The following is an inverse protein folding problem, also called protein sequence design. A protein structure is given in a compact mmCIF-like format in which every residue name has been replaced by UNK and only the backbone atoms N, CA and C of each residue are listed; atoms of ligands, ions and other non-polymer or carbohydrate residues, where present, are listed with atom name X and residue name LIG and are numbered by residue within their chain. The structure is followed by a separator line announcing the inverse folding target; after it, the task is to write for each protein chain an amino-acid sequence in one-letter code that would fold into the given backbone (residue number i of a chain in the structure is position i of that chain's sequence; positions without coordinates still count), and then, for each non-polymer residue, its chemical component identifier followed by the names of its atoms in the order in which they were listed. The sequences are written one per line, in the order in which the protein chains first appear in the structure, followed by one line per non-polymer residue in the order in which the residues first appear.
data_IF_688710275121
#
_entry.id   IF_688710275121
#
_cell.length_a   1.000
_cell.length_b   1.000
_cell.length_c   1.000
_cell.angle_alpha   90.00
_cell.angle_beta   90.00
_cell.angle_gamma   90.00
#
_symmetry.space_group_name_H-M   'P 1'
#
loop_
_entity.id
_entity.type
_entity.pdbx_description
1 polymer ?
#
# COMPACT_ATOMS: atom_id res chain seq x y z
N UNK A 1 26.86 -18.09 20.04
CA UNK A 1 27.06 -17.10 18.60
C UNK A 1 26.78 -17.68 17.34
N UNK A 2 26.13 -16.86 16.45
CA UNK A 2 25.98 -17.14 14.82
C UNK A 2 27.39 -17.37 13.84
N UNK A 3 27.73 -18.17 13.26
CA UNK A 3 29.37 -17.41 12.69
C UNK A 3 29.14 -16.62 11.33
N UNK A 4 30.42 -15.96 11.15
CA UNK A 4 30.37 -14.59 10.58
C UNK A 4 29.90 -15.49 8.89
N UNK A 5 30.00 -16.48 8.74
CA UNK A 5 30.29 -16.55 7.14
C UNK A 5 28.74 -17.49 7.13
N UNK A 6 27.76 -17.54 7.93
CA UNK A 6 26.00 -18.04 8.09
C UNK A 6 25.78 -16.97 7.66
N UNK A 7 26.52 -15.66 8.92
CA UNK A 7 25.63 -14.47 8.64
C UNK A 7 25.98 -13.52 7.57
N UNK A 8 27.45 -14.20 6.18
CA UNK A 8 27.13 -13.13 4.90
C UNK A 8 26.73 -14.09 4.06
N UNK A 9 26.08 -15.25 4.54
CA UNK A 9 25.66 -16.01 3.43
C UNK A 9 24.08 -15.86 3.18
N UNK A 10 23.29 -15.28 4.61
CA UNK A 10 21.71 -15.00 4.79
C UNK A 10 22.23 -13.56 4.19
N UNK A 11 23.01 -12.48 4.19
CA UNK A 11 22.31 -10.88 3.89
C UNK A 11 22.65 -11.71 1.78
N UNK A 12 23.56 -12.43 1.37
CA UNK A 12 24.07 -12.54 0.07
C UNK A 12 22.17 -12.72 -0.48
N UNK A 13 21.65 -13.73 -0.08
CA UNK A 13 20.42 -14.05 -0.47
C UNK A 13 19.77 -13.41 -0.23
N UNK A 14 19.28 -12.44 0.84
CA UNK A 14 18.26 -11.31 0.95
C UNK A 14 18.72 -10.21 -0.25
N UNK A 15 19.81 -10.43 -0.54
CA UNK A 15 20.23 -9.04 -1.24
C UNK A 15 19.49 -9.84 -3.18
N UNK A 16 19.97 -10.98 -3.36
CA UNK A 16 19.53 -11.72 -4.22
C UNK A 16 18.22 -11.29 -4.44
N UNK A 17 17.31 -12.03 -3.45
CA UNK A 17 15.45 -11.93 -3.42
C UNK A 17 15.27 -10.55 -3.50
N UNK A 18 16.13 -9.32 -3.22
CA UNK A 18 15.25 -7.93 -2.90
C UNK A 18 16.25 -7.98 -4.80
N UNK A 19 17.34 -7.81 -5.67
CA UNK A 19 17.12 -8.02 -6.55
C UNK A 19 15.70 -8.25 -7.60
N UNK A 20 15.48 -9.45 -8.24
CA UNK A 20 14.82 -10.30 -8.33
C UNK A 20 13.23 -9.54 -8.03
N UNK A 21 12.98 -9.24 -6.59
CA UNK A 21 11.74 -8.63 -6.97
C UNK A 21 11.68 -7.37 -7.47
N UNK A 22 13.13 -6.77 -7.28
CA UNK A 22 13.12 -5.30 -8.07
C UNK A 22 13.17 -5.43 -9.80
N UNK A 23 13.67 -6.56 -10.23
CA UNK A 23 13.45 -6.72 -11.83
C UNK A 23 11.87 -7.38 -11.92
N UNK A 24 10.84 -8.01 -11.40
CA UNK A 24 9.69 -8.03 -11.52
C UNK A 24 8.58 -7.27 -11.51
N UNK A 25 8.96 -6.35 -10.55
CA UNK A 25 8.16 -4.77 -10.05
C UNK A 25 8.66 -4.09 -11.22
N UNK A 26 10.06 -3.86 -11.75
CA UNK A 26 10.26 -3.05 -13.16
C UNK A 26 9.32 -3.50 -14.57
N UNK A 27 9.25 -4.91 -14.39
CA UNK A 27 8.36 -5.84 -15.35
C UNK A 27 7.02 -5.73 -15.54
N UNK A 28 6.23 -4.99 -14.07
CA UNK A 28 5.08 -4.54 -14.16
C UNK A 28 4.45 -5.35 -13.32
N UNK A 29 4.93 -6.44 -12.15
CA UNK A 29 4.08 -7.06 -11.58
C UNK A 29 3.90 -6.00 -10.04
N UNK A 30 2.49 -5.87 -9.96
CA UNK A 30 1.76 -5.27 -9.52
C UNK A 30 1.84 -5.63 -7.79
N UNK A 31 2.34 -7.08 -7.52
CA UNK A 31 2.05 -7.71 -6.42
C UNK A 31 3.94 -7.36 -6.08
N UNK A 32 4.90 -7.46 -6.69
CA UNK A 32 5.95 -7.18 -6.55
C UNK A 32 6.59 -5.78 -6.35
N UNK A 33 5.79 -4.85 -6.80
CA UNK A 33 5.70 -3.23 -6.46
C UNK A 33 5.21 -2.93 -5.32
N UNK A 34 3.75 -3.62 -4.97
CA UNK A 34 3.31 -3.49 -3.64
C UNK A 34 4.45 -4.03 -2.63
N UNK A 35 4.85 -5.27 -2.75
CA UNK A 35 6.36 -5.60 -1.76
C UNK A 35 7.45 -4.76 -1.86
N UNK A 36 7.79 -4.01 -2.92
CA UNK A 36 8.59 -3.45 -3.00
C UNK A 36 8.71 -1.97 -2.21
N UNK A 37 7.41 -1.58 -2.56
CA UNK A 37 6.85 -0.25 -1.60
C UNK A 37 7.19 -0.83 -0.04
N UNK A 38 6.82 -1.54 0.23
CA UNK A 38 6.70 -1.77 1.63
C UNK A 38 8.39 -2.25 1.80
N UNK A 39 9.08 -2.77 1.74
CA UNK A 39 10.05 -2.95 1.84
C UNK A 39 10.73 -1.42 2.07
N UNK A 40 11.01 -0.64 1.45
CA UNK A 40 10.76 0.96 1.41
C UNK A 40 10.77 1.51 2.69
N UNK A 41 9.17 1.03 2.65
CA UNK A 41 8.78 2.38 3.71
C UNK A 41 9.29 2.16 5.02
N UNK A 42 9.72 0.76 5.15
CA UNK A 42 10.27 0.13 6.64
C UNK A 42 11.55 0.13 6.51
N UNK A 43 12.07 0.06 5.72
CA UNK A 43 13.90 -0.36 5.22
C UNK A 43 13.95 -1.55 6.22
N UNK A 44 13.18 -2.69 5.57
CA UNK A 44 13.26 -3.83 6.66
C UNK A 44 14.77 -4.55 5.34
N UNK A 45 14.74 -5.74 6.12
CA UNK A 45 15.83 -7.08 5.21
C UNK A 45 17.27 -6.32 5.63
N UNK A 46 17.67 -6.14 4.07
CA UNK A 46 19.05 -5.27 4.26
C UNK A 46 18.94 -4.16 3.41
N UNK A 47 17.90 -3.39 3.20
CA UNK A 47 17.64 -2.15 2.40
C UNK A 47 17.47 -0.72 3.59
N UNK A 48 18.08 0.30 2.89
CA UNK A 48 17.53 1.60 3.48
C UNK A 48 16.10 1.86 3.62
N UNK A 49 15.75 2.67 4.38
CA UNK A 49 14.40 3.15 4.03
C UNK A 49 14.71 4.59 3.25
N UNK A 50 13.10 4.11 2.34
CA UNK A 50 13.03 5.14 1.37
C UNK A 50 11.43 5.25 1.14
N UNK A 51 11.00 5.95 2.09
CA UNK A 51 9.17 6.44 1.78
C UNK A 51 9.41 7.26 0.44
N UNK A 52 9.58 8.09 -0.39
CA UNK A 52 9.47 8.57 -1.63
C UNK A 52 9.70 7.45 -2.65
N UNK A 53 10.43 6.40 -2.09
CA UNK A 53 10.57 4.97 -3.24
C UNK A 53 9.72 4.54 -3.29
N UNK A 54 8.93 4.03 -1.31
CA UNK A 54 7.55 3.40 -1.29
C UNK A 54 6.30 4.39 -2.02
N UNK A 55 6.16 5.34 -2.04
CA UNK A 55 5.23 6.18 -2.68
C UNK A 55 5.27 5.83 -4.08
N UNK A 56 6.39 5.92 -5.12
CA UNK A 56 6.60 5.16 -6.25
C UNK A 56 6.27 4.08 -6.58
N UNK A 57 6.40 3.12 -6.07
CA UNK A 57 6.32 1.63 -6.11
C UNK A 57 4.80 1.17 -5.94
N UNK A 58 4.50 1.72 -4.70
CA UNK A 58 2.81 1.91 -4.22
C UNK A 58 1.79 2.30 -5.61
N UNK A 59 2.39 3.38 -6.06
CA UNK A 59 1.74 4.16 -7.05
C UNK A 59 1.65 3.55 -8.53
N UNK A 60 2.51 2.54 -8.75
CA UNK A 60 2.36 1.73 -9.81
C UNK A 60 1.50 0.28 -9.72
N UNK A 61 1.49 0.27 -8.59
CA UNK A 61 0.88 -1.15 -8.08
C UNK A 61 -0.95 -0.71 -8.26
N UNK A 62 -1.14 0.30 -7.72
CA UNK A 62 -2.45 1.11 -8.07
C UNK A 62 -2.86 1.39 -8.88
N UNK A 63 -1.93 1.67 -10.10
CA UNK A 63 -2.06 1.85 -11.32
C UNK A 63 -2.68 0.37 -11.97
N UNK A 64 -2.52 -0.67 -11.53
CA UNK A 64 -2.89 -2.13 -12.23
C UNK A 64 -3.72 -2.72 -11.22
N UNK A 65 -4.35 -1.66 -10.40
CA UNK A 65 -5.49 -2.43 -9.61
C UNK A 65 -4.91 -3.13 -8.18
N UNK A 66 -4.14 -3.05 -7.91
CA UNK A 66 -3.69 -3.97 -6.69
C UNK A 66 -4.08 -3.23 -5.18
N UNK A 67 -5.16 -3.93 -4.69
CA UNK A 67 -5.83 -3.35 -3.64
C UNK A 67 -4.72 -3.43 -2.68
N UNK A 68 -4.15 -4.29 -1.97
CA UNK A 68 -2.88 -3.95 -1.03
C UNK A 68 -2.44 -2.51 -0.60
N UNK A 69 -1.89 -2.27 -2.14
CA UNK A 69 -0.80 -0.46 -2.62
C UNK A 69 -1.92 0.11 -2.26
N UNK A 70 -3.26 0.14 -2.92
CA UNK A 70 -4.67 1.26 -2.23
C UNK A 70 -4.31 1.62 -0.80
N UNK A 71 -4.43 0.50 -0.37
CA UNK A 71 -4.63 0.37 1.52
C UNK A 71 -2.96 1.12 1.95
N UNK A 72 -1.64 0.63 1.17
CA UNK A 72 -0.57 1.24 1.89
C UNK A 72 -0.41 2.41 1.40
N UNK A 73 -0.62 3.14 0.51
CA UNK A 73 -0.69 4.53 -0.47
C UNK A 73 -1.33 4.99 0.74
N UNK A 74 -2.84 5.10 0.90
CA UNK A 74 -3.77 5.42 0.98
C UNK A 74 -3.22 5.71 3.10
N UNK A 75 -2.48 4.53 3.37
CA UNK A 75 -2.08 5.10 5.11
C UNK A 75 -1.28 6.31 5.10
N UNK A 76 0.18 6.33 3.87
CA UNK A 76 0.94 7.01 3.66
C UNK A 76 0.43 8.58 3.24
N UNK A 77 -0.24 8.42 2.44
CA UNK A 77 -1.18 9.91 2.34
C UNK A 77 -2.00 10.36 3.76
N UNK A 78 -2.85 9.76 4.45
CA UNK A 78 -3.35 9.98 5.34
C UNK A 78 -2.74 10.31 6.89
N UNK A 79 -0.95 9.93 6.36
CA UNK A 79 0.00 10.32 7.28
C UNK A 79 0.96 11.34 7.02
N UNK A 80 1.30 11.51 5.74
CA UNK A 80 2.03 12.70 4.85
C UNK A 80 3.12 12.01 5.12
N UNK A 81 3.65 10.88 4.96
CA UNK A 81 4.54 9.92 5.03
C UNK A 81 5.48 10.47 3.26
N UNK A 82 6.83 10.06 2.63
CA UNK A 82 7.34 9.95 1.75
C UNK A 82 6.91 11.66 0.84
N UNK A 83 6.96 12.07 1.85
CA UNK A 83 6.86 13.65 1.13
C UNK A 83 5.64 14.24 0.56
N UNK A 84 4.61 13.27 1.06
CA UNK A 84 2.81 13.72 1.39
C UNK A 84 2.66 15.06 1.51
N UNK A 85 1.69 15.30 1.19
CA UNK A 85 0.78 16.27 2.13
C UNK A 85 -0.18 15.58 2.20
N UNK A 86 -0.64 15.37 3.64
CA UNK A 86 -1.80 14.72 4.51
C UNK A 86 -3.18 15.26 3.47
N UNK A 87 -4.12 13.96 3.00
CA UNK A 87 -4.74 14.18 2.21
C UNK A 87 -5.62 13.07 2.80
N UNK A 88 -7.14 13.42 3.97
CA UNK A 88 -7.69 12.31 4.20
C UNK A 88 -8.51 12.29 3.38
N UNK A 89 -9.72 13.21 2.84
CA UNK A 89 -10.45 12.21 1.78
C UNK A 89 -9.85 11.79 0.81
N UNK A 90 -8.69 11.90 0.22
CA UNK A 90 -8.32 11.31 -0.85
C UNK A 90 -7.70 9.62 -0.58
N UNK A 91 -6.97 9.75 1.25
CA UNK A 91 -6.87 8.50 1.22
C UNK A 91 -8.07 7.60 1.93
N UNK A 92 -9.34 8.03 1.98
CA UNK A 92 -10.48 7.48 2.84
C UNK A 92 -10.73 6.93 1.25
N UNK A 93 -10.47 7.51 -0.18
CA UNK A 93 -11.31 6.93 -1.44
C UNK A 93 -10.51 6.11 -1.83
N UNK A 94 -9.55 5.83 -1.48
CA UNK A 94 -8.49 4.63 -1.96
C UNK A 94 -8.42 3.93 -0.70
N UNK A 95 -9.27 3.95 0.45
CA UNK A 95 -9.31 2.84 1.56
C UNK A 95 -10.91 2.19 0.69
N UNK A 96 -11.82 3.25 0.60
CA UNK A 96 -12.51 2.65 0.16
C UNK A 96 -13.17 1.03 -0.97
N UNK A 97 -12.05 1.89 -2.01
CA UNK A 97 -11.59 1.11 -3.07
C UNK A 97 -11.09 -0.45 -2.95
N UNK A 98 -9.71 -0.04 -1.84
CA UNK A 98 -9.14 -0.87 -1.51
C UNK A 98 -10.01 -2.18 -0.77
N UNK A 99 -10.90 -1.71 0.20
CA UNK A 99 -11.75 -2.88 0.70
C UNK A 99 -12.96 -3.39 -0.29
N UNK A 100 -13.08 -2.62 -1.13
CA UNK A 100 -14.19 -2.76 -2.57
C UNK A 100 -13.72 -4.29 -3.47
N UNK A 101 -12.40 -3.76 -3.37
CA UNK A 101 -11.38 -5.19 -4.21
C UNK A 101 -10.98 -6.12 -3.43
N UNK A 102 -11.27 -6.08 -2.07
CA UNK A 102 -10.90 -7.15 -1.38
C UNK A 102 -9.99 -7.13 -0.12
N UNK A 103 -9.52 -5.81 0.24
CA UNK A 103 -8.49 -5.82 0.99
C UNK A 103 -9.14 -5.65 2.69
N UNK A 104 -8.63 -6.80 3.38
CA UNK A 104 -9.96 -7.16 4.50
C UNK A 104 -9.35 -5.82 5.38
N UNK A 105 -7.85 -5.35 5.68
CA UNK A 105 -8.07 -4.51 6.35
C UNK A 105 -8.99 -3.11 6.57
N UNK A 106 -8.62 -2.67 5.32
CA UNK A 106 -9.55 -1.24 4.63
C UNK A 106 -11.08 -1.60 4.76
N UNK A 107 -11.28 -2.71 4.86
CA UNK A 107 -12.72 -3.04 4.88
C UNK A 107 -13.20 -3.09 6.59
N UNK A 108 -12.23 -3.40 7.36
CA UNK A 108 -12.21 -3.32 8.72
C UNK A 108 -11.80 -1.96 8.88
N UNK A 109 -11.06 -1.19 8.80
CA UNK A 109 -11.07 0.08 8.97
C UNK A 109 -12.33 1.16 8.78
N UNK A 110 -12.90 0.41 7.64
CA UNK A 110 -14.21 1.37 7.58
C UNK A 110 -15.27 1.14 8.07
N UNK A 111 -15.36 -0.11 8.28
CA UNK A 111 -16.36 -0.65 9.27
C UNK A 111 -16.60 -0.13 10.71
N UNK A 112 -15.26 0.08 11.39
CA UNK A 112 -14.78 0.86 12.59
C UNK A 112 -14.74 2.41 12.71
N UNK A 113 -14.67 2.67 11.04
CA UNK A 113 -14.35 4.82 11.23
C UNK A 113 -16.53 4.52 11.01
N UNK A 114 -17.31 3.77 10.40
CA UNK A 114 -18.85 3.95 10.18
C UNK A 114 -19.49 3.91 11.21
N UNK A 115 -18.63 2.61 12.14
CA UNK A 115 -19.42 2.52 13.88
C UNK A 115 -19.05 3.57 14.52
N UNK A 116 -18.26 4.14 15.09
CA UNK A 116 -17.39 5.07 15.61
C UNK A 116 -17.61 6.65 15.20
N UNK A 117 -17.50 7.04 13.86
CA UNK A 117 -17.46 8.43 13.72
C UNK A 117 -15.91 9.20 13.93
N UNK A 118 -15.09 9.03 13.07
CA UNK A 118 -14.05 10.08 12.84
C UNK A 118 -13.82 10.41 11.54
N UNK A 119 -12.54 11.45 11.31
CA UNK A 119 -12.16 12.08 10.37
C UNK A 119 -14.00 13.37 9.67
N UNK A 120 -14.83 13.33 10.60
CA UNK A 120 -15.85 14.02 10.15
C UNK A 120 -16.91 13.28 9.53
N UNK A 121 -16.90 11.84 9.40
CA UNK A 121 -17.67 10.91 8.66
C UNK A 121 -18.67 10.36 9.58
N UNK A 122 -19.97 10.69 9.56
CA UNK A 122 -20.73 9.95 10.63
C UNK A 122 -20.89 8.98 10.48
N UNK A 123 -21.38 8.64 12.60
CA UNK A 123 -21.84 7.34 12.67
C UNK A 123 -22.86 6.72 11.88
N UNK A 124 -22.70 5.85 11.22
CA UNK A 124 -23.55 5.10 9.87
C UNK A 124 -23.30 3.39 10.39
N UNK A 125 -24.57 3.16 11.23
CA UNK A 125 -24.01 1.25 11.52
C UNK A 125 -24.58 0.71 10.51
N UNK A 126 -25.24 0.87 9.93
CA UNK A 126 -25.45 0.44 8.57
C UNK A 126 -24.71 0.01 7.65
N UNK A 127 -23.56 0.75 7.26
CA UNK A 127 -22.37 1.23 6.54
C UNK A 127 -21.16 0.14 7.38
N UNK A 128 -21.35 0.39 8.27
CA UNK A 128 -20.27 -0.56 9.19
C UNK A 128 -20.21 -1.62 8.81
N UNK A 129 -21.90 -2.41 9.63
CA UNK A 129 -22.25 -3.79 9.28
C UNK A 129 -22.21 -4.17 7.93
N UNK A 130 -22.28 -3.67 6.76
CA UNK A 130 -21.79 -3.86 5.78
C UNK A 130 -20.14 -4.29 4.92
N UNK A 131 -19.35 -3.38 5.51
CA UNK A 131 -17.64 -3.37 5.34
C UNK A 131 -17.39 -4.60 6.20
N UNK A 132 -18.26 -4.60 7.72
CA UNK A 132 -17.70 -5.81 8.54
C UNK A 132 -17.76 -7.42 7.26
N UNK A 133 -18.98 -7.57 6.94
CA UNK A 133 -20.03 -8.81 6.20
C UNK A 133 -19.03 -8.90 4.90
N UNK A 134 -18.43 -7.68 4.15
CA UNK A 134 -18.08 -8.11 2.83
C UNK A 134 -16.46 -8.55 3.44
N UNK A 135 -16.07 -8.69 4.47
CA UNK A 135 -14.58 -9.40 4.88
C UNK A 135 -14.36 -10.11 6.00
N UNK A 136 -15.99 -10.56 6.21
CA UNK A 136 -16.13 -11.80 7.79
C UNK A 136 -16.92 -13.08 6.94
N UNK A 137 -17.33 -12.70 6.13
CA UNK A 137 -18.15 -14.18 5.14
C UNK A 137 -18.07 -13.76 3.78
N UNK A 138 -17.64 -14.69 3.16
CA UNK A 138 -17.70 -14.59 1.33
C UNK A 138 -18.88 -14.02 1.05
N UNK A 139 -19.34 -12.79 1.16
CA UNK A 139 -20.51 -12.38 0.46
C UNK A 139 -20.35 -11.16 -0.70
N UNK A 140 -20.82 -11.10 -1.87
CA UNK A 140 -21.42 -10.26 -3.30
C UNK A 140 -20.61 -8.90 -3.06
N UNK A 141 -19.50 -8.65 -3.56
CA UNK A 141 -19.42 -7.38 -3.17
C UNK A 141 -20.44 -6.15 -4.21
N UNK A 142 -20.91 -5.24 -3.71
CA UNK A 142 -21.78 -4.71 -4.64
C UNK A 142 -21.22 -3.74 -5.85
N UNK A 143 -21.46 -3.91 -7.34
CA UNK A 143 -21.39 -3.07 -8.11
C UNK A 143 -20.80 -1.69 -8.11
N UNK A 144 -19.77 -1.37 -8.47
CA UNK A 144 -19.16 -0.20 -8.57
C UNK A 144 -18.56 0.41 -9.69
N UNK A 145 -18.74 0.93 -10.77
CA UNK A 145 -17.90 1.65 -12.03
C UNK A 145 -16.61 1.74 -11.28
N UNK A 146 -15.76 1.19 -11.26
CA UNK A 146 -14.33 0.84 -11.52
C UNK A 146 -14.07 1.95 -12.63
N UNK A 147 -14.82 3.23 -12.90
CA UNK A 147 -14.14 3.91 -13.76
C UNK A 147 -13.42 4.90 -14.15
N UNK A 148 -13.73 5.69 -12.88
CA UNK A 148 -12.33 6.85 -12.73
C UNK A 148 -10.99 6.14 -12.53
N UNK A 149 -10.07 6.76 -13.67
CA UNK A 149 -8.98 6.33 -13.79
C UNK A 149 -8.44 7.52 -12.94
N UNK A 150 -7.81 6.77 -11.75
CA UNK A 150 -6.96 7.40 -10.54
C UNK A 150 -5.19 7.88 -11.18
N UNK A 151 -5.37 8.97 -11.52
CA UNK A 151 -4.22 9.68 -11.66
C UNK A 151 -3.14 10.35 -10.81
N UNK A 152 -2.95 9.41 -9.46
CA UNK A 152 -2.44 9.84 -7.95
C UNK A 152 -1.38 10.56 -8.36
N UNK A 153 -0.38 10.16 -9.64
CA UNK A 153 0.77 11.76 -9.50
C UNK A 153 0.02 13.25 -10.11
N UNK A 154 -1.33 13.15 -10.57
CA UNK A 154 -1.57 14.53 -11.19
C UNK A 154 -2.49 14.89 -10.03
N UNK A 155 -3.26 13.99 -9.23
CA UNK A 155 -3.80 13.98 -7.92
C UNK A 155 -3.68 14.69 -7.38
N UNK A 156 -2.60 14.32 -7.05
CA UNK A 156 -1.56 14.68 -5.44
C UNK A 156 -0.79 15.98 -5.87
N UNK A 157 -0.22 16.41 -7.25
CA UNK A 157 1.13 17.23 -7.92
C UNK A 157 2.37 16.71 -7.39
N UNK A 158 2.49 15.36 -7.75
CA UNK A 158 3.76 14.46 -7.58
C UNK A 158 4.58 14.31 -8.36
N UNK A 159 5.45 14.66 -8.38
CA UNK A 159 7.30 14.12 -9.73
C UNK A 159 7.39 13.26 -9.19
N UNK A 160 7.13 11.63 -9.25
CA UNK A 160 7.17 10.56 -9.14
C UNK A 160 8.86 10.25 -9.87
N UNK A 161 9.80 10.14 -9.11
CA UNK A 161 10.99 9.46 -9.28
C UNK A 161 11.13 7.51 -9.18
N UNK A 162 11.78 7.17 -9.93
CA UNK A 162 12.38 5.90 -9.81
C UNK A 162 12.74 5.92 -8.66
N UNK A 163 12.50 5.24 -7.85
CA UNK A 163 14.44 4.98 -6.67
C UNK A 163 14.71 4.05 -6.81
N UNK A 164 16.41 4.44 -6.10
CA UNK A 164 17.25 2.98 -6.44
C UNK A 164 17.04 2.83 -4.72
N UNK A 165 17.44 1.10 -5.14
CA UNK A 165 17.11 0.51 -3.53
C UNK A 165 18.78 0.61 -3.14
N UNK A 166 18.95 1.18 -2.18
CA UNK A 166 20.30 1.24 -1.75
C UNK A 166 20.56 0.37 -0.24
N UNK A 167 21.65 -0.81 -0.57
CA UNK A 167 21.19 -1.51 0.42
C UNK A 167 22.52 -1.32 1.75
N UNK A 168 22.02 -1.49 3.16
CA UNK A 168 23.00 -1.65 4.14
C UNK A 168 23.87 -2.63 4.35
N UNK A 169 25.31 -1.86 4.78
CA UNK A 169 26.65 -2.08 4.78
C UNK A 169 26.70 -3.55 5.90
#
# INVERSE_FOLDING_TARGET
MPDKKTTEAKKSERIEYIKRLLKDAEAGDSFCQNQLGAILATGDYVVHQDEEGAVYWYTQAVKKGYADAKWNLATMIRNGEGGLKPNISYALNLIDQAAREGETTAGLFLSDLYREGFYGIEIDPTKSEMYRKMHENHIERPEHNLGQSIDIAKDLGLALKKPVVRFKA
#
